data_IF_146635124189
#
_entry.id   IF_146635124189
#
_cell.length_a   1.000
_cell.length_b   1.000
_cell.length_c   1.000
_cell.angle_alpha   90.00
_cell.angle_beta   90.00
_cell.angle_gamma   90.00
#
_symmetry.space_group_name_H-M   'P 1'
#
loop_
_entity.id
_entity.type
_entity.pdbx_description
1 polymer ?
#
# COMPACT_ATOMS: atom_id res chain seq x y z
N UNK A 1 2.62 -50.60 -16.69
CA UNK A 1 2.48 -48.84 -17.72
C UNK A 1 3.31 -48.49 -17.01
N UNK A 2 4.85 -48.07 -17.98
CA UNK A 2 5.42 -47.57 -17.38
C UNK A 2 5.50 -45.73 -18.13
N UNK A 3 4.99 -44.77 -17.38
CA UNK A 3 5.15 -43.38 -17.76
C UNK A 3 6.32 -42.60 -18.28
N UNK A 4 6.41 -42.55 -19.52
CA UNK A 4 7.25 -41.98 -20.44
C UNK A 4 7.52 -40.43 -19.62
N UNK A 5 8.65 -39.62 -19.04
CA UNK A 5 8.82 -38.88 -18.82
C UNK A 5 9.26 -37.97 -20.24
N UNK A 6 7.63 -36.69 -20.09
CA UNK A 6 7.49 -35.85 -21.42
C UNK A 6 8.96 -34.84 -20.96
N UNK A 7 10.05 -34.58 -21.91
CA UNK A 7 11.00 -33.67 -22.00
C UNK A 7 10.01 -32.48 -22.13
N UNK A 8 9.71 -31.70 -21.39
CA UNK A 8 9.70 -30.54 -21.48
C UNK A 8 10.63 -29.59 -21.84
N UNK A 9 10.06 -29.27 -23.37
CA UNK A 9 11.21 -28.44 -24.12
C UNK A 9 10.66 -27.10 -24.12
N UNK A 10 10.98 -25.92 -23.34
CA UNK A 10 10.99 -24.61 -23.42
C UNK A 10 11.45 -23.97 -24.36
N UNK A 11 10.63 -23.67 -25.67
CA UNK A 11 11.24 -23.18 -26.93
C UNK A 11 10.42 -21.73 -27.18
N UNK A 12 11.49 -20.72 -26.31
CA UNK A 12 10.63 -19.05 -26.91
C UNK A 12 9.77 -18.95 -27.94
N UNK A 13 10.19 -19.21 -29.05
CA UNK A 13 9.09 -19.02 -30.33
C UNK A 13 7.92 -19.53 -30.34
N UNK A 14 8.21 -21.12 -29.93
CA UNK A 14 6.31 -21.39 -29.89
C UNK A 14 5.39 -21.11 -28.28
N UNK A 15 6.15 -20.37 -27.47
CA UNK A 15 5.59 -19.48 -26.72
C UNK A 15 4.77 -18.32 -27.78
N UNK A 16 5.73 -17.66 -28.36
CA UNK A 16 5.08 -16.14 -29.09
C UNK A 16 3.77 -16.48 -29.78
N UNK A 17 3.99 -17.50 -29.91
CA UNK A 17 2.35 -18.25 -31.33
C UNK A 17 0.88 -17.79 -30.68
N UNK A 18 1.17 -18.44 -29.22
CA UNK A 18 -0.69 -18.44 -28.63
C UNK A 18 -0.27 -17.36 -28.35
N UNK A 19 -2.13 -16.56 -28.27
CA UNK A 19 -1.97 -15.34 -27.35
C UNK A 19 -2.52 -15.64 -26.09
N UNK A 20 -2.65 -16.95 -25.53
CA UNK A 20 -2.59 -16.71 -24.26
C UNK A 20 -1.48 -16.75 -23.60
N UNK A 21 -0.38 -17.44 -24.80
CA UNK A 21 1.28 -17.43 -23.61
C UNK A 21 1.60 -16.11 -23.51
N UNK A 22 1.04 -15.20 -24.40
CA UNK A 22 1.44 -13.70 -24.38
C UNK A 22 0.82 -13.01 -23.20
N UNK A 23 -0.69 -13.42 -23.07
CA UNK A 23 -1.55 -13.00 -21.85
C UNK A 23 -0.82 -13.70 -20.61
N UNK A 24 -0.38 -14.66 -20.79
CA UNK A 24 0.76 -15.16 -19.59
C UNK A 24 1.93 -14.52 -18.87
N UNK A 25 2.60 -14.38 -20.09
CA UNK A 25 3.77 -13.58 -19.60
C UNK A 25 3.66 -12.29 -19.57
N UNK A 26 2.48 -11.39 -19.71
CA UNK A 26 1.95 -9.87 -19.47
C UNK A 26 2.04 -10.03 -17.59
N UNK A 27 0.90 -10.87 -17.89
CA UNK A 27 0.64 -10.88 -16.28
C UNK A 27 1.81 -11.69 -15.44
N UNK A 28 2.69 -11.90 -15.90
CA UNK A 28 3.78 -12.58 -14.84
C UNK A 28 4.45 -11.35 -14.83
N UNK A 29 5.15 -10.67 -16.07
CA UNK A 29 5.46 -9.38 -15.93
C UNK A 29 5.15 -8.38 -15.09
N UNK A 30 3.81 -8.26 -14.99
CA UNK A 30 3.20 -7.17 -14.21
C UNK A 30 3.29 -7.80 -12.75
N UNK A 31 3.30 -9.22 -12.02
CA UNK A 31 2.95 -9.33 -10.75
C UNK A 31 4.89 -9.24 -10.73
N UNK A 32 5.72 -9.75 -11.69
CA UNK A 32 6.94 -9.87 -10.64
C UNK A 32 7.69 -8.38 -10.80
N UNK A 33 6.98 -7.19 -11.17
CA UNK A 33 7.11 -5.70 -10.98
C UNK A 33 6.96 -5.57 -10.20
N UNK A 34 5.70 -5.81 -9.35
CA UNK A 34 5.40 -5.75 -8.47
C UNK A 34 6.44 -6.36 -7.13
N UNK A 35 6.55 -7.48 -7.43
CA UNK A 35 7.71 -7.85 -5.80
C UNK A 35 8.73 -7.09 -6.20
N UNK A 36 9.55 -7.04 -7.55
CA UNK A 36 11.01 -5.99 -7.17
C UNK A 36 10.61 -4.58 -7.20
N UNK A 37 9.46 -4.14 -7.42
CA UNK A 37 9.24 -2.77 -6.60
C UNK A 37 9.37 -2.79 -5.16
N UNK A 38 8.53 -3.73 -4.54
CA UNK A 38 8.28 -3.90 -3.05
C UNK A 38 9.66 -4.19 -2.66
N UNK A 39 10.74 -4.74 -3.05
CA UNK A 39 11.94 -5.71 -2.77
C UNK A 39 12.92 -4.74 -2.80
N UNK A 40 13.03 -3.46 -3.82
CA UNK A 40 13.75 -2.62 -4.31
C UNK A 40 13.30 -1.54 -3.23
N UNK A 41 12.20 -1.22 -2.59
CA UNK A 41 11.90 0.11 -1.65
C UNK A 41 12.47 -0.40 -0.33
N UNK A 42 12.19 -2.04 0.13
CA UNK A 42 13.21 -2.61 1.06
C UNK A 42 14.28 -2.25 1.35
N UNK A 43 15.12 -2.48 0.58
CA UNK A 43 16.76 -2.24 -0.51
C UNK A 43 16.93 -1.16 0.22
N UNK A 44 16.15 0.20 0.13
CA UNK A 44 16.02 1.63 -0.26
C UNK A 44 15.59 2.19 1.68
N UNK A 45 15.74 1.38 2.27
CA UNK A 45 15.13 1.70 3.53
C UNK A 45 13.33 1.92 3.87
N UNK A 46 12.47 2.18 2.75
CA UNK A 46 11.80 2.59 2.33
C UNK A 46 11.09 0.83 2.90
N UNK A 47 10.46 0.07 3.83
CA UNK A 47 10.08 -0.86 4.43
C UNK A 47 8.46 -0.66 3.99
N UNK A 48 8.19 -2.02 3.14
CA UNK A 48 7.05 -2.20 2.96
C UNK A 48 6.13 -2.46 4.75
N UNK A 49 6.75 -2.70 5.65
CA UNK A 49 6.26 -3.02 6.78
C UNK A 49 6.79 -2.03 8.15
N UNK A 50 6.85 -0.50 8.11
CA UNK A 50 7.70 0.68 8.30
C UNK A 50 7.05 1.91 7.80
N UNK A 51 5.91 1.96 7.35
CA UNK A 51 5.24 3.35 6.21
C UNK A 51 5.19 4.14 7.05
N UNK A 52 4.88 4.85 7.29
CA UNK A 52 4.49 6.25 8.24
C UNK A 52 3.70 6.75 7.32
N UNK A 53 2.13 7.29 7.82
CA UNK A 53 1.29 7.45 6.86
C UNK A 53 0.71 9.11 7.38
N UNK A 54 1.23 10.01 7.52
CA UNK A 54 0.48 11.78 8.22
C UNK A 54 -0.47 12.14 8.39
N UNK A 55 -1.08 12.64 9.01
CA UNK A 55 -2.35 13.43 9.62
C UNK A 55 -2.20 14.47 9.57
N UNK A 56 -3.33 14.87 9.59
CA UNK A 56 -3.39 16.84 9.91
C UNK A 56 -4.66 17.30 9.95
N UNK A 57 -5.07 18.19 10.71
CA UNK A 57 -6.59 19.13 10.27
C UNK A 57 -6.25 20.07 9.33
N UNK A 58 -7.40 20.35 8.64
CA UNK A 58 -7.18 21.56 7.47
C UNK A 58 -6.77 22.88 8.54
N UNK A 59 -6.62 22.82 9.16
CA UNK A 59 -5.83 24.52 9.40
C UNK A 59 -4.24 23.55 10.02
N UNK A 60 -4.22 22.62 10.14
CA UNK A 60 -2.99 22.33 10.42
C UNK A 60 -1.79 22.22 12.04
N UNK A 61 -3.19 22.37 12.92
CA UNK A 61 -2.54 22.89 14.23
C UNK A 61 -2.60 21.54 14.67
N UNK A 62 -3.36 20.25 14.48
CA UNK A 62 -2.95 18.97 14.78
C UNK A 62 -2.27 18.10 13.80
N UNK A 63 -1.42 17.38 13.92
CA UNK A 63 -0.40 17.03 12.96
C UNK A 63 0.11 15.27 14.32
N UNK A 64 0.02 14.49 12.80
CA UNK A 64 0.37 12.85 13.66
C UNK A 64 1.05 11.99 12.77
N UNK A 65 1.95 11.37 12.82
CA UNK A 65 2.21 9.99 11.93
C UNK A 65 2.03 9.02 12.46
N UNK A 66 1.34 8.23 11.88
CA UNK A 66 0.94 6.98 12.17
C UNK A 66 1.86 5.99 11.71
N UNK A 67 2.44 5.03 12.49
CA UNK A 67 3.65 4.28 11.50
C UNK A 67 2.92 2.87 11.91
N UNK A 68 3.30 2.36 10.71
CA UNK A 68 2.12 1.01 10.22
C UNK A 68 3.22 -0.07 10.45
N UNK A 69 2.97 -1.17 11.22
CA UNK A 69 3.61 -2.43 11.11
C UNK A 69 3.52 -3.61 11.19
N UNK A 70 3.99 -4.67 10.78
CA UNK A 70 3.16 -5.81 10.86
C UNK A 70 3.09 -6.61 12.05
N UNK A 71 3.64 -6.20 12.88
CA UNK A 71 2.92 -6.14 14.60
C UNK A 71 1.62 -5.39 15.09
N UNK A 72 1.13 -4.66 14.39
CA UNK A 72 0.15 -3.67 14.74
C UNK A 72 -0.94 -4.20 13.66
N UNK A 73 -2.09 -4.31 14.50
CA UNK A 73 -3.72 -4.62 13.76
C UNK A 73 -4.34 -3.44 12.79
N UNK A 74 -4.75 -3.40 11.61
CA UNK A 74 -5.72 -2.27 11.66
C UNK A 74 -6.53 -1.56 12.59
N UNK A 75 -7.28 -2.54 13.36
CA UNK A 75 -8.35 -1.51 14.15
C UNK A 75 -7.15 -0.83 15.87
N UNK A 76 -5.97 -1.60 16.02
CA UNK A 76 -5.15 -0.77 16.23
C UNK A 76 -4.42 0.46 16.07
N UNK A 77 -4.09 0.20 15.10
CA UNK A 77 -3.48 1.74 14.40
C UNK A 77 -4.23 2.50 14.36
N UNK A 78 -5.96 2.30 13.89
CA UNK A 78 -6.81 3.76 13.75
C UNK A 78 -7.48 3.97 15.50
N UNK A 79 -7.11 3.25 16.57
CA UNK A 79 -7.43 3.13 17.68
C UNK A 79 -6.36 4.15 18.17
N UNK A 80 -4.97 3.57 18.13
CA UNK A 80 -4.27 5.44 18.18
C UNK A 80 -4.36 6.37 17.74
N UNK A 81 -4.65 6.98 16.31
CA UNK A 81 -4.68 7.68 15.58
C UNK A 81 -6.06 8.35 16.55
N UNK A 82 -7.17 7.89 16.67
CA UNK A 82 -8.32 8.21 17.11
C UNK A 82 -8.12 8.73 18.68
N UNK A 83 -7.41 8.15 19.76
CA UNK A 83 -7.27 8.24 20.94
C UNK A 83 -6.73 9.81 20.88
N UNK A 84 -5.14 9.69 20.03
CA UNK A 84 -4.21 10.68 19.83
C UNK A 84 -5.16 12.05 19.42
N UNK A 85 -5.93 11.88 18.28
CA UNK A 85 -6.35 13.41 17.80
C UNK A 85 -7.70 13.42 18.94
N UNK A 86 -8.61 12.50 19.52
CA UNK A 86 -9.40 12.80 20.70
C UNK A 86 -8.89 13.10 21.96
N UNK A 87 -7.59 13.01 22.16
CA UNK A 87 -7.04 13.78 23.40
C UNK A 87 -6.57 15.47 22.88
N UNK A 88 -6.06 15.86 21.57
CA UNK A 88 -6.21 16.88 21.63
C UNK A 88 -7.32 17.69 21.18
N UNK A 89 -8.64 17.23 20.97
CA UNK A 89 -10.23 17.72 21.13
C UNK A 89 -10.27 18.22 22.38
N UNK A 90 -9.99 17.44 23.41
CA UNK A 90 -10.21 17.36 24.74
C UNK A 90 -8.97 18.92 25.12
N UNK A 91 -8.06 18.66 25.07
CA UNK A 91 -6.81 19.58 25.42
C UNK A 91 -7.57 21.25 24.56
N UNK A 92 -8.09 21.05 23.63
CA UNK A 92 -8.52 22.06 22.66
C UNK A 92 -9.89 22.25 22.28
N UNK A 93 -10.97 22.76 23.01
CA UNK A 93 -12.44 22.81 22.47
C UNK A 93 -13.10 23.15 21.72
N UNK A 94 -11.75 24.26 21.29
CA UNK A 94 -12.60 25.07 19.80
C UNK A 94 -12.31 24.10 18.79
N UNK A 95 -11.65 23.21 18.91
CA UNK A 95 -11.30 22.03 17.83
C UNK A 95 -12.07 21.06 18.29
N UNK A 96 -13.28 20.81 18.40
CA UNK A 96 -14.36 19.19 19.00
C UNK A 96 -14.73 18.95 17.26
N UNK A 97 -15.33 19.69 16.48
CA UNK A 97 -15.69 19.96 15.40
C UNK A 97 -14.58 19.46 14.07
N UNK A 98 -13.27 19.54 14.69
CA UNK A 98 -11.86 19.78 13.43
C UNK A 98 -12.48 18.11 12.97
N UNK A 99 -12.21 18.08 11.39
CA UNK A 99 -12.08 16.90 10.66
C UNK A 99 -10.22 15.86 10.89
N UNK A 100 -9.84 15.12 10.78
CA UNK A 100 -8.66 14.63 10.38
C UNK A 100 -8.93 13.80 8.79
N UNK A 101 -7.32 14.46 8.52
CA UNK A 101 -7.31 14.43 7.02
C UNK A 101 -5.97 13.66 6.96
N UNK A 102 -5.83 12.81 6.12
CA UNK A 102 -4.59 12.05 5.51
C UNK A 102 -3.75 12.94 4.57
N UNK A 103 -2.59 12.89 4.82
CA UNK A 103 -1.67 14.29 3.74
C UNK A 103 -0.64 13.21 2.77
N UNK A 104 -0.61 12.08 3.14
CA UNK A 104 0.34 11.29 2.11
C UNK A 104 0.10 11.79 0.88
N UNK A 105 1.39 11.87 -0.12
CA UNK A 105 0.94 12.22 -1.43
C UNK A 105 0.81 11.10 -2.36
N UNK A 106 1.45 9.81 -1.54
CA UNK A 106 0.97 8.35 -2.28
C UNK A 106 -0.37 8.09 -2.99
N UNK A 107 -1.58 8.77 -2.46
CA UNK A 107 -2.89 8.54 -2.66
C UNK A 107 -3.57 9.41 -3.83
N UNK A 108 -2.93 10.62 -4.16
CA UNK A 108 -2.84 10.79 -5.56
C UNK A 108 -2.77 10.62 -6.76
N UNK A 109 -1.40 9.91 -6.64
CA UNK A 109 -0.85 9.57 -7.85
C UNK A 109 -1.55 7.98 -8.26
N UNK A 110 -2.67 7.79 -8.94
CA UNK A 110 -3.21 6.72 -9.75
C UNK A 110 -2.28 5.63 -9.98
N UNK A 111 -1.50 6.06 -11.01
CA UNK A 111 -0.38 5.29 -11.23
C UNK A 111 0.39 4.52 -10.58
N UNK A 112 1.08 5.18 -9.20
CA UNK A 112 1.63 4.85 -8.16
C UNK A 112 0.78 3.06 -7.50
N UNK A 113 -0.33 3.66 -7.70
CA UNK A 113 -1.39 2.71 -7.07
C UNK A 113 -1.46 1.27 -7.89
N UNK A 114 -1.68 1.38 -9.39
CA UNK A 114 -1.17 0.38 -10.32
C UNK A 114 0.16 -0.46 -9.99
N UNK A 115 1.00 0.09 -9.31
CA UNK A 115 2.43 -0.69 -9.58
C UNK A 115 3.10 -0.98 -8.18
N UNK A 116 2.01 -0.48 -6.97
CA UNK A 116 2.08 -0.50 -5.58
C UNK A 116 0.93 -1.28 -5.13
N UNK A 117 0.12 -2.29 -5.57
CA UNK A 117 -0.60 -3.05 -4.94
C UNK A 117 -1.02 -3.55 -3.29
N UNK A 118 0.65 -3.94 -2.86
CA UNK A 118 0.95 -4.32 -1.37
C UNK A 118 0.63 -3.17 -0.95
N UNK A 119 0.52 -2.25 -0.87
CA UNK A 119 0.56 -0.53 0.17
C UNK A 119 -0.85 -0.77 -0.20
N UNK A 120 -1.79 -0.99 -1.11
CA UNK A 120 -3.22 -1.01 -1.07
C UNK A 120 -3.68 -1.78 0.13
N UNK A 121 -2.93 -3.28 0.12
CA UNK A 121 -3.46 -3.75 1.53
C UNK A 121 -2.89 -3.47 2.86
N UNK A 122 -1.85 -2.85 2.71
CA UNK A 122 -1.41 -2.23 4.12
C UNK A 122 -2.37 -1.04 4.25
N UNK A 123 -2.59 -0.37 3.86
CA UNK A 123 -2.71 1.00 4.16
C UNK A 123 -5.01 1.41 4.22
N UNK A 124 -5.13 0.08 3.21
CA UNK A 124 -6.49 0.26 2.81
C UNK A 124 -7.77 0.94 4.09
N UNK A 125 -7.59 0.26 5.42
CA UNK A 125 -8.23 0.95 6.18
C UNK A 125 -8.04 2.28 6.67
N UNK A 126 -7.13 2.93 6.52
CA UNK A 126 -6.65 4.52 6.60
C UNK A 126 -7.38 5.65 5.59
N UNK A 127 -7.76 4.75 4.19
CA UNK A 127 -8.67 5.66 3.57
C UNK A 127 -9.96 5.96 4.29
N UNK A 128 -10.34 5.44 5.02
CA UNK A 128 -11.35 6.20 5.38
C UNK A 128 -11.81 7.40 5.60
N UNK A 129 -10.03 8.11 6.23
CA UNK A 129 -9.68 9.41 6.16
C UNK A 129 -10.11 10.22 4.83
N UNK A 130 -10.74 11.15 5.29
CA UNK A 130 -10.29 12.32 3.55
C UNK A 130 -8.89 12.90 3.69
N UNK A 131 -8.81 12.68 1.72
CA UNK A 131 -7.95 13.49 1.43
C UNK A 131 -7.52 15.05 1.37
N UNK A 132 -6.49 15.20 2.20
CA UNK A 132 -5.86 16.60 2.24
C UNK A 132 -5.07 16.94 0.82
N UNK A 133 -6.12 17.47 0.14
CA UNK A 133 -5.19 17.95 -1.01
C UNK A 133 -4.64 19.49 -1.37
#
# INVERSE_FOLDING_TARGET
MTTKPGKITFTPRKMIRKPSSILILLLLIIVFSNVFTMWGETFLGRSPYGSSEDFQTLNGEFKYTLVLSKFTTPKEEITTLNDEFNKFKKEYPQHANSTLYRTSEYYDINVWMFWKWYRFFETSHIRAYPYLK
#
